data_IF_727016049965
#
_entry.id   IF_727016049965
#
_cell.length_a   1.000
_cell.length_b   1.000
_cell.length_c   1.000
_cell.angle_alpha   90.00
_cell.angle_beta   90.00
_cell.angle_gamma   90.00
#
_symmetry.space_group_name_H-M   'P 1'
#
loop_
_entity.id
_entity.type
_entity.pdbx_description
1 polymer ?
#
# COMPACT_ATOMS: atom_id res chain seq x y z
N UNK A 1 -72.24 -14.59 -53.43
CA UNK A 1 -71.31 -15.20 -52.81
C UNK A 1 -70.10 -14.60 -52.96
N UNK A 2 -69.83 -13.85 -51.53
CA UNK A 2 -68.93 -13.00 -51.21
C UNK A 2 -67.81 -14.03 -50.33
N UNK A 3 -66.30 -13.95 -50.63
CA UNK A 3 -65.13 -14.87 -49.69
C UNK A 3 -64.85 -13.22 -48.78
N UNK A 4 -64.31 -14.26 -47.81
CA UNK A 4 -63.99 -13.27 -46.77
C UNK A 4 -62.03 -13.11 -47.22
N UNK A 5 -61.82 -11.99 -47.39
CA UNK A 5 -60.41 -11.88 -46.90
C UNK A 5 -59.23 -11.81 -45.71
N UNK A 6 -58.68 -12.78 -45.32
CA UNK A 6 -58.15 -12.95 -44.23
C UNK A 6 -56.65 -11.97 -44.49
N UNK A 7 -56.59 -11.41 -43.11
CA UNK A 7 -55.41 -10.01 -42.44
C UNK A 7 -54.60 -11.27 -42.35
N UNK A 8 -53.40 -11.11 -42.70
CA UNK A 8 -52.21 -11.62 -42.35
C UNK A 8 -51.32 -10.75 -41.34
N UNK A 9 -51.37 -10.40 -39.66
CA UNK A 9 -50.95 -9.75 -39.21
C UNK A 9 -49.35 -10.12 -39.10
N UNK A 10 -48.21 -8.82 -39.63
CA UNK A 10 -46.91 -9.21 -38.92
C UNK A 10 -46.63 -9.47 -37.55
N UNK A 11 -46.15 -11.15 -36.95
CA UNK A 11 -45.73 -10.40 -35.29
C UNK A 11 -44.19 -10.05 -35.63
N UNK A 12 -44.29 -8.68 -35.10
CA UNK A 12 -42.92 -7.98 -34.09
C UNK A 12 -42.46 -8.63 -33.40
N UNK A 13 -41.23 -9.36 -33.63
CA UNK A 13 -40.69 -10.26 -32.43
C UNK A 13 -39.73 -9.16 -32.23
N UNK A 14 -39.59 -8.67 -30.54
CA UNK A 14 -38.74 -7.71 -30.12
C UNK A 14 -37.63 -8.66 -30.08
N UNK A 15 -36.04 -7.99 -30.21
CA UNK A 15 -34.81 -8.43 -30.08
C UNK A 15 -34.57 -7.85 -29.39
N UNK A 16 -34.30 -8.29 -27.80
CA UNK A 16 -33.99 -8.30 -26.93
C UNK A 16 -32.72 -8.17 -26.94
N UNK A 17 -31.70 -7.33 -27.09
CA UNK A 17 -30.12 -7.05 -27.14
C UNK A 17 -30.17 -7.16 -25.95
N UNK A 18 -29.45 -8.04 -25.11
CA UNK A 18 -28.39 -8.67 -23.85
C UNK A 18 -26.98 -8.08 -23.55
N UNK A 19 -27.23 -6.84 -23.46
CA UNK A 19 -26.07 -6.02 -22.61
C UNK A 19 -25.42 -7.23 -21.53
N UNK A 20 -24.43 -7.71 -22.18
CA UNK A 20 -23.74 -8.51 -21.21
C UNK A 20 -22.57 -7.70 -20.83
N UNK A 21 -23.16 -7.32 -19.76
CA UNK A 21 -21.98 -6.56 -18.68
C UNK A 21 -20.49 -6.99 -18.31
N UNK A 22 -19.67 -6.66 -19.30
CA UNK A 22 -18.41 -6.82 -18.95
C UNK A 22 -17.97 -6.26 -17.85
N UNK A 23 -17.79 -7.06 -16.42
CA UNK A 23 -16.99 -7.41 -15.31
C UNK A 23 -15.82 -6.57 -15.41
N UNK A 24 -15.47 -5.53 -14.94
CA UNK A 24 -14.21 -5.10 -14.59
C UNK A 24 -13.40 -5.45 -14.52
N UNK A 25 -12.52 -6.23 -15.51
CA UNK A 25 -11.30 -6.70 -14.76
C UNK A 25 -10.16 -6.40 -14.19
N UNK A 26 -9.88 -6.64 -13.06
CA UNK A 26 -9.30 -5.94 -12.12
C UNK A 26 -7.47 -6.55 -12.41
N UNK A 27 -6.86 -5.87 -12.81
CA UNK A 27 -5.65 -5.94 -12.70
C UNK A 27 -5.00 -6.00 -12.22
N UNK A 28 -4.07 -7.22 -12.43
CA UNK A 28 -2.91 -8.36 -11.47
C UNK A 28 -2.26 -7.38 -10.68
N UNK A 29 -1.91 -7.17 -9.82
CA UNK A 29 -1.06 -6.66 -8.77
C UNK A 29 0.19 -6.37 -9.58
N UNK A 30 1.33 -6.14 -9.97
CA UNK A 30 2.52 -5.79 -9.64
C UNK A 30 3.19 -5.11 -8.93
N UNK A 31 4.75 -5.88 -8.49
CA UNK A 31 5.87 -5.23 -7.64
C UNK A 31 7.50 -5.12 -8.38
N UNK A 32 8.07 -4.15 -8.21
CA UNK A 32 9.13 -4.00 -8.68
C UNK A 32 10.26 -4.08 -7.72
N UNK A 33 11.39 -4.75 -7.55
CA UNK A 33 12.33 -4.98 -6.07
C UNK A 33 12.98 -3.45 -6.73
N UNK A 34 13.09 -2.31 -5.82
CA UNK A 34 13.82 -1.74 -5.87
C UNK A 34 15.03 -1.55 -5.35
N UNK A 35 15.14 -2.18 -3.90
CA UNK A 35 16.20 -1.65 -2.95
C UNK A 35 16.24 -3.08 -2.13
N UNK A 36 17.13 -3.77 -1.71
CA UNK A 36 17.25 -4.67 -0.89
C UNK A 36 18.80 -4.37 0.10
N UNK A 37 18.52 -4.74 1.26
CA UNK A 37 19.35 -4.56 2.40
C UNK A 37 19.94 -5.59 3.52
N UNK A 38 20.84 -5.19 3.97
CA UNK A 38 21.60 -6.24 4.82
C UNK A 38 21.59 -7.72 4.65
N UNK A 39 21.90 -7.59 3.33
CA UNK A 39 22.36 -8.81 2.20
C UNK A 39 21.48 -8.80 0.91
N UNK A 40 20.90 -10.19 0.63
CA UNK A 40 20.53 -10.69 -0.55
C UNK A 40 19.26 -11.64 -0.47
N UNK A 41 19.12 -12.11 0.74
CA UNK A 41 17.67 -12.84 1.07
C UNK A 41 16.79 -11.73 0.59
N UNK A 42 16.35 -11.66 -0.63
CA UNK A 42 14.76 -11.38 -1.17
C UNK A 42 14.53 -12.32 -1.87
N UNK A 43 13.42 -12.54 -1.90
CA UNK A 43 12.97 -14.12 -3.11
C UNK A 43 11.78 -13.74 -3.70
N UNK A 44 11.51 -13.97 -5.08
CA UNK A 44 9.63 -14.46 -5.64
C UNK A 44 10.06 -15.76 -5.82
N UNK A 45 9.29 -16.29 -5.28
CA UNK A 45 8.24 -17.61 -5.45
C UNK A 45 9.94 -18.45 -5.20
N UNK A 46 10.30 -18.20 -3.83
CA UNK A 46 11.96 -18.88 -3.52
C UNK A 46 12.83 -18.84 -4.26
N UNK A 47 13.03 -18.31 -5.62
CA UNK A 47 14.43 -18.10 -6.02
C UNK A 47 14.66 -16.37 -5.61
N UNK A 48 15.71 -16.29 -5.42
CA UNK A 48 16.20 -15.20 -5.39
C UNK A 48 16.27 -14.08 -6.03
N UNK A 49 16.08 -12.75 -5.87
CA UNK A 49 15.26 -11.73 -6.70
C UNK A 49 16.69 -10.82 -6.69
N UNK A 50 16.59 -10.13 -7.75
CA UNK A 50 17.72 -8.70 -7.46
C UNK A 50 16.89 -7.88 -7.96
N UNK A 51 17.52 -6.36 -7.38
CA UNK A 51 16.84 -5.01 -7.82
C UNK A 51 16.56 -4.96 -9.44
N UNK A 52 15.62 -3.99 -9.46
CA UNK A 52 14.79 -3.97 -10.59
C UNK A 52 13.79 -5.13 -11.16
N UNK A 53 13.76 -6.82 -10.50
CA UNK A 53 13.28 -7.53 -10.49
C UNK A 53 11.75 -7.10 -10.72
N UNK A 54 10.72 -7.79 -11.63
CA UNK A 54 9.20 -7.97 -11.18
C UNK A 54 8.22 -9.04 -10.91
N UNK A 55 8.04 -8.83 -10.11
CA UNK A 55 7.02 -9.90 -9.61
C UNK A 55 5.16 -9.55 -9.85
N UNK A 56 4.42 -10.32 -10.28
CA UNK A 56 3.15 -10.58 -10.55
C UNK A 56 2.48 -11.14 -9.82
N UNK A 57 1.17 -10.83 -9.90
CA UNK A 57 0.20 -11.68 -9.02
C UNK A 57 0.35 -13.41 -10.06
N UNK A 58 0.18 -14.22 -8.80
CA UNK A 58 -0.06 -14.80 -7.50
C UNK A 58 0.74 -14.86 -6.92
N UNK A 59 2.60 -14.46 -7.52
CA UNK A 59 3.52 -14.57 -7.29
C UNK A 59 3.70 -14.14 -5.62
N UNK A 60 4.54 -14.60 -5.04
CA UNK A 60 4.89 -14.58 -3.07
C UNK A 60 6.19 -13.74 -3.61
N UNK A 61 6.78 -12.60 -2.79
CA UNK A 61 7.91 -11.85 -2.06
C UNK A 61 7.94 -12.21 -0.49
N UNK A 62 9.09 -12.97 -0.24
CA UNK A 62 9.57 -13.39 0.80
C UNK A 62 11.26 -12.53 1.07
N UNK A 63 11.42 -12.53 2.71
CA UNK A 63 12.51 -11.63 2.71
C UNK A 63 12.97 -12.85 3.69
N UNK A 64 14.50 -12.96 3.95
CA UNK A 64 15.10 -13.99 5.06
C UNK A 64 15.80 -12.74 6.09
N UNK A 65 17.17 -12.70 6.28
CA UNK A 65 17.88 -11.88 7.17
C UNK A 65 17.77 -10.21 6.78
N UNK A 66 17.46 -10.11 5.35
CA UNK A 66 17.40 -8.97 4.65
C UNK A 66 15.95 -8.20 4.86
N UNK A 67 16.12 -7.16 4.66
CA UNK A 67 15.05 -6.29 4.50
C UNK A 67 15.16 -5.37 2.79
N UNK A 68 13.45 -5.70 2.18
CA UNK A 68 13.60 -4.99 0.91
C UNK A 68 12.51 -3.49 0.64
N UNK A 69 12.92 -2.78 -0.53
CA UNK A 69 12.10 -1.90 -0.91
C UNK A 69 11.15 -2.22 -2.12
N UNK A 70 10.14 -2.39 -2.14
CA UNK A 70 9.47 -2.67 -3.52
C UNK A 70 8.23 -1.18 -4.03
N UNK A 71 8.54 -1.19 -5.34
CA UNK A 71 7.40 -0.38 -5.96
C UNK A 71 6.10 -1.10 -6.54
N UNK A 72 5.03 -0.79 -6.15
CA UNK A 72 3.96 -1.21 -6.91
C UNK A 72 3.45 0.14 -7.77
N UNK A 73 2.76 -1.16 -8.81
CA UNK A 73 2.24 -0.37 -10.78
C UNK A 73 0.95 1.09 -9.90
N UNK A 74 1.07 1.24 -8.64
CA UNK A 74 0.04 2.10 -8.10
C UNK A 74 0.89 3.07 -8.29
N UNK A 75 2.18 3.30 -7.56
CA UNK A 75 3.00 4.11 -7.56
C UNK A 75 3.24 4.22 -5.87
N UNK A 76 2.48 3.45 -4.92
CA UNK A 76 2.96 3.50 -3.79
C UNK A 76 4.36 2.31 -3.53
N UNK A 77 4.85 2.50 -2.42
CA UNK A 77 5.98 1.74 -1.95
C UNK A 77 5.63 0.82 -1.03
N UNK A 78 6.80 -0.26 -1.09
CA UNK A 78 6.31 -1.04 0.20
C UNK A 78 7.67 -1.66 0.85
N UNK A 79 7.98 -1.62 2.23
CA UNK A 79 9.36 -1.62 2.93
C UNK A 79 8.99 -2.82 3.70
N UNK A 80 9.40 -4.25 2.98
CA UNK A 80 8.98 -5.73 4.03
C UNK A 80 10.48 -5.59 5.10
N UNK A 81 10.44 -5.99 6.18
CA UNK A 81 11.12 -5.80 7.33
C UNK A 81 11.47 -7.64 7.05
N UNK A 82 12.55 -7.97 7.77
CA UNK A 82 12.96 -9.16 7.62
C UNK A 82 12.09 -10.17 8.08
N UNK A 83 12.34 -11.70 7.46
CA UNK A 83 11.45 -13.02 7.98
C UNK A 83 9.72 -12.18 7.41
N UNK A 84 9.59 -11.75 6.59
CA UNK A 84 8.29 -11.60 6.19
C UNK A 84 8.11 -11.71 4.83
N UNK A 85 6.47 -12.33 4.54
CA UNK A 85 6.12 -13.16 3.86
C UNK A 85 4.81 -12.41 3.10
N UNK A 86 5.04 -12.33 1.61
CA UNK A 86 3.69 -11.67 1.01
C UNK A 86 3.29 -12.00 0.05
N UNK A 87 2.38 -12.45 -0.50
CA UNK A 87 1.62 -13.04 -1.87
C UNK A 87 0.98 -11.32 -2.66
N UNK A 88 0.96 -11.33 -3.77
CA UNK A 88 0.31 -10.48 -5.13
C UNK A 88 -0.86 -11.16 -5.15
N UNK A 89 -2.12 -10.08 -4.79
CA UNK A 89 -3.30 -10.70 -5.38
C UNK A 89 -3.91 -9.55 -6.72
N UNK A 90 -5.15 -10.17 -6.53
CA UNK A 90 -5.94 -9.13 -7.39
C UNK A 90 -6.91 -7.95 -6.67
N UNK A 91 -5.82 -6.66 -6.65
CA UNK A 91 -6.29 -5.91 -5.91
C UNK A 91 -6.11 -5.47 -4.21
N UNK A 92 -5.61 -6.28 -4.26
CA UNK A 92 -4.36 -5.93 -2.71
C UNK A 92 -3.14 -7.09 -2.80
N UNK A 93 -2.15 -6.46 -1.60
CA UNK A 93 -1.41 -7.74 -1.34
C UNK A 93 -2.09 -8.10 -0.17
N UNK A 94 -1.46 -10.26 -0.11
CA UNK A 94 -1.74 -10.12 1.03
C UNK A 94 -0.45 -10.14 2.17
N UNK A 95 -0.67 -9.62 3.10
CA UNK A 95 0.06 -10.01 4.20
C UNK A 95 0.74 -11.10 4.72
N UNK A 96 1.16 -12.25 4.56
CA UNK A 96 1.06 -13.56 5.57
C UNK A 96 1.70 -13.74 6.91
N UNK A 97 2.85 -12.96 7.09
CA UNK A 97 3.48 -13.21 7.71
C UNK A 97 4.52 -11.70 8.03
N UNK A 98 5.19 -11.36 9.34
CA UNK A 98 6.17 -10.41 9.33
C UNK A 98 5.29 -8.95 9.64
N UNK A 99 6.28 -8.32 8.62
CA UNK A 99 5.94 -6.38 8.55
C UNK A 99 5.68 -5.71 7.53
N UNK A 100 5.22 -4.90 6.72
CA UNK A 100 5.33 -4.02 6.07
C UNK A 100 4.96 -2.42 6.12
N UNK A 101 5.88 -1.65 5.78
CA UNK A 101 5.22 -0.24 5.70
C UNK A 101 4.87 -0.09 4.13
N UNK A 102 4.12 0.38 4.29
CA UNK A 102 3.29 0.94 2.66
C UNK A 102 3.13 2.66 2.48
N UNK A 103 3.67 2.88 1.96
CA UNK A 103 3.73 4.65 1.55
C UNK A 103 3.08 4.67 0.28
N UNK A 104 1.65 5.74 0.37
CA UNK A 104 1.04 5.97 -0.71
C UNK A 104 -0.20 4.88 -0.82
N UNK A 105 -0.86 4.99 -1.77
CA UNK A 105 -2.31 4.34 -2.25
C UNK A 105 -2.00 3.03 -2.64
N UNK A 106 -1.85 2.12 -2.06
CA UNK A 106 -2.28 0.58 -2.22
C UNK A 106 -2.59 -0.04 -1.10
N UNK A 107 -3.70 -0.81 -1.74
CA UNK A 107 -4.37 -1.92 -0.17
C UNK A 107 -4.09 -2.74 -0.73
N UNK A 108 -3.67 -3.42 1.18
CA UNK A 108 -3.82 -4.52 1.57
C UNK A 108 -4.81 -5.14 2.34
N UNK A 109 -4.20 -6.78 2.43
CA UNK A 109 -4.75 -7.63 2.84
C UNK A 109 -3.96 -8.34 3.94
N UNK A 110 -4.99 -8.89 4.94
CA UNK A 110 -4.80 -9.97 5.95
C UNK A 110 -5.19 -11.22 5.61
N UNK A 111 -5.28 -12.54 6.33
CA UNK A 111 -6.11 -13.66 6.16
C UNK A 111 -7.69 -13.01 6.53
N UNK A 112 -7.64 -12.17 7.40
CA UNK A 112 -9.30 -11.60 8.04
C UNK A 112 -9.38 -10.23 7.99
N UNK A 113 -8.72 -9.57 6.89
CA UNK A 113 -9.14 -8.16 6.71
C UNK A 113 -8.58 -7.63 5.72
N UNK A 114 -9.22 -6.44 4.54
CA UNK A 114 -9.02 -6.03 3.35
C UNK A 114 -8.42 -4.50 4.21
N UNK A 115 -7.41 -3.84 3.42
CA UNK A 115 -7.25 -2.74 4.19
C UNK A 115 -7.18 -1.44 2.87
N UNK A 116 -7.95 -0.78 2.79
CA UNK A 116 -8.50 0.03 1.98
C UNK A 116 -8.12 2.02 2.54
N UNK A 117 -6.41 1.91 2.33
CA UNK A 117 -5.59 3.15 2.39
C UNK A 117 -6.26 4.52 2.14
N UNK A 118 -6.45 5.77 2.38
CA UNK A 118 -6.80 7.26 1.53
C UNK A 118 -5.46 8.26 2.08
N UNK A 119 -4.85 8.04 1.07
CA UNK A 119 -3.45 8.55 1.18
C UNK A 119 -2.78 8.08 2.63
N UNK A 120 -2.13 7.35 2.39
CA UNK A 120 -1.77 7.02 3.80
C UNK A 120 -0.20 6.43 3.90
N UNK A 121 0.25 6.66 5.10
CA UNK A 121 1.62 5.81 5.35
C UNK A 121 1.59 5.14 7.00
N UNK A 122 1.15 3.80 6.27
CA UNK A 122 0.93 2.68 7.57
C UNK A 122 2.23 1.55 7.90
N UNK A 123 2.18 1.32 8.54
CA UNK A 123 2.69 -0.36 9.21
C UNK A 123 1.60 -1.54 9.10
N UNK A 124 1.37 -2.76 8.84
CA UNK A 124 1.11 -3.51 9.05
C UNK A 124 2.03 -4.71 9.62
N UNK A 125 1.99 -5.21 10.77
CA UNK A 125 2.41 -6.24 11.63
C UNK A 125 1.61 -7.67 11.61
N UNK A 126 2.27 -8.88 11.53
CA UNK A 126 1.37 -10.34 11.65
C UNK A 126 2.47 -10.69 12.47
N UNK A 127 1.78 -11.50 13.15
CA UNK A 127 2.85 -12.25 14.59
C UNK A 127 2.24 -13.55 13.94
N UNK A 128 3.12 -14.63 15.12
CA UNK A 128 3.17 -15.94 14.56
C UNK A 128 2.07 -16.97 14.68
N UNK A 129 0.99 -15.88 15.41
CA UNK A 129 -0.38 -16.55 15.74
C UNK A 129 -1.24 -15.71 14.72
N UNK A 130 -1.00 -15.43 14.28
CA UNK A 130 -2.24 -14.93 12.66
C UNK A 130 -2.81 -13.29 12.85
N UNK A 131 -2.42 -13.27 14.10
CA UNK A 131 -3.10 -11.70 14.74
C UNK A 131 -1.98 -10.44 13.68
N UNK A 132 -3.15 -9.57 13.44
CA UNK A 132 -2.64 -8.43 12.83
C UNK A 132 -2.38 -7.16 14.02
N UNK A 133 -1.57 -6.41 13.62
CA UNK A 133 -1.37 -5.08 14.54
C UNK A 133 -1.06 -4.03 13.07
N UNK A 134 -2.41 -3.28 12.62
CA UNK A 134 -2.24 -1.88 11.66
C UNK A 134 -1.71 -0.75 12.81
N UNK A 135 -0.84 0.27 12.56
CA UNK A 135 -0.41 1.23 12.91
C UNK A 135 -0.51 2.65 11.67
N UNK A 136 -1.81 3.17 11.83
CA UNK A 136 -1.68 4.43 10.49
C UNK A 136 -1.23 5.50 10.82
N UNK A 137 0.26 5.77 10.17
CA UNK A 137 1.18 6.62 10.31
C UNK A 137 0.73 8.16 10.28
N UNK A 138 0.02 8.34 9.07
CA UNK A 138 -0.24 9.24 8.48
C UNK A 138 -2.06 9.23 7.28
N UNK A 139 -2.87 10.15 7.01
CA UNK A 139 -3.61 10.14 6.22
C UNK A 139 -4.86 8.98 7.23
N UNK A 140 -5.75 8.15 6.83
CA UNK A 140 -6.47 7.20 6.95
C UNK A 140 -6.67 5.62 6.56
N UNK A 141 -7.13 4.96 7.08
CA UNK A 141 -7.22 3.14 6.54
C UNK A 141 -8.66 2.87 6.81
N UNK A 142 -9.60 2.45 6.04
CA UNK A 142 -11.07 1.82 5.98
C UNK A 142 -9.89 -0.03 6.38
N UNK A 143 -10.58 -0.17 7.25
CA UNK A 143 -10.43 -1.86 7.69
C UNK A 143 -11.65 -2.94 7.18
N UNK A 144 -12.21 -3.78 6.23
CA UNK A 144 -12.82 -4.38 6.46
C UNK A 144 -12.73 -5.62 6.83
N UNK A 145 -13.57 -6.37 7.76
CA UNK A 145 -13.34 -7.77 8.45
C UNK A 145 -13.51 -8.57 7.09
N UNK A 146 -12.86 -9.33 7.11
CA UNK A 146 -13.26 -10.84 6.17
C UNK A 146 -14.14 -12.00 6.68
N UNK A 147 -14.07 -12.52 5.84
CA UNK A 147 -14.48 -14.29 6.82
C UNK A 147 -13.94 -15.23 5.42
N UNK A 148 -13.43 -15.66 5.34
CA UNK A 148 -13.13 -17.07 4.12
C UNK A 148 -12.75 -16.07 3.05
N UNK A 149 -12.62 -15.28 3.34
CA UNK A 149 -11.77 -14.34 2.04
C UNK A 149 -12.85 -13.01 1.70
N UNK A 150 -14.19 -13.13 1.66
CA UNK A 150 -15.24 -12.55 1.51
C UNK A 150 -15.36 -11.05 2.12
N UNK A 151 -15.99 -9.86 2.15
CA UNK A 151 -16.27 -9.14 2.67
C UNK A 151 -17.12 -9.28 3.83
N UNK A 152 -17.33 -8.89 5.15
CA UNK A 152 -18.13 -9.17 6.24
C UNK A 152 -19.57 -8.55 5.80
N UNK A 153 -21.01 -8.47 6.25
CA UNK A 153 -21.88 -7.43 6.33
C UNK A 153 -21.28 -6.01 6.91
N UNK A 154 -20.33 -6.25 8.32
CA UNK A 154 -20.44 -5.45 9.05
C UNK A 154 -19.78 -4.08 7.78
N UNK A 155 -19.66 -2.60 8.31
CA UNK A 155 -19.17 -1.99 7.80
C UNK A 155 -17.61 -1.41 7.85
N UNK A 156 -16.86 -1.08 7.10
CA UNK A 156 -15.37 -1.02 7.44
C UNK A 156 -15.34 0.11 9.11
N UNK A 157 -14.03 -0.33 9.20
CA UNK A 157 -13.51 0.10 10.72
C UNK A 157 -12.77 1.45 10.10
N UNK A 158 -12.62 2.93 10.21
CA UNK A 158 -11.65 3.58 9.81
C UNK A 158 -10.99 3.81 10.53
N UNK A 159 -9.84 3.64 10.56
CA UNK A 159 -8.55 4.00 11.41
C UNK A 159 -8.05 5.18 10.97
N UNK A 160 -7.58 6.34 11.87
CA UNK A 160 -7.36 7.69 11.93
C UNK A 160 -5.60 7.79 11.45
N UNK A 161 -4.89 8.52 11.40
CA UNK A 161 -3.63 9.13 11.49
C UNK A 161 -3.18 8.88 13.33
N UNK A 162 -2.46 8.55 13.87
CA UNK A 162 -2.25 8.53 15.22
C UNK A 162 -2.80 7.20 15.62
N UNK A 163 -3.21 6.30 15.25
CA UNK A 163 -4.12 5.31 15.98
C UNK A 163 -3.28 4.00 15.17
N UNK A 164 -3.38 3.03 16.12
CA UNK A 164 -2.90 1.51 16.23
C UNK A 164 -4.39 0.81 16.04
N UNK A 165 -4.77 -0.04 15.53
CA UNK A 165 -5.74 -1.18 15.58
C UNK A 165 -5.18 -2.61 15.72
N UNK A 166 -6.22 -3.26 16.35
CA UNK A 166 -5.27 -4.85 16.66
C UNK A 166 -6.76 -5.51 16.24
N UNK A 167 -6.09 -6.61 15.29
CA UNK A 167 -6.92 -7.72 15.31
C UNK A 167 -6.37 -9.15 15.65
N UNK A 168 -7.53 -10.17 16.21
CA UNK A 168 -7.30 -11.44 16.22
C UNK A 168 -7.17 -12.34 14.68
N UNK A 169 -6.57 -13.40 15.01
CA UNK A 169 -6.63 -14.12 13.78
C UNK A 169 -7.92 -14.11 12.48
N UNK A 170 -8.89 -14.65 13.21
CA UNK A 170 -10.03 -14.68 12.96
C UNK A 170 -11.07 -12.77 12.53
N UNK A 171 -10.43 -11.93 12.92
CA UNK A 171 -10.35 -10.56 12.28
C UNK A 171 -11.38 -10.41 13.52
N UNK A 172 -11.52 -10.30 14.04
CA UNK A 172 -12.27 -9.66 15.50
C UNK A 172 -10.96 -8.56 15.81
N UNK A 173 -12.02 -7.18 15.46
CA UNK A 173 -11.16 -5.90 16.44
C UNK A 173 -11.20 -6.38 18.02
N UNK A 174 -9.47 -6.23 18.40
CA UNK A 174 -9.79 -6.38 19.66
C UNK A 174 -9.42 -5.27 20.40
N UNK A 175 -8.72 -3.90 19.76
CA UNK A 175 -8.36 -2.55 20.14
C UNK A 175 -8.15 -1.63 19.05
N UNK A 176 -8.47 -0.40 19.53
CA UNK A 176 -8.03 0.70 18.88
C UNK A 176 -7.53 1.80 19.62
N UNK A 177 -5.99 1.53 20.01
CA UNK A 177 -5.36 2.96 20.53
C UNK A 177 -4.58 3.81 20.25
N UNK A 178 -4.47 4.91 20.45
CA UNK A 178 -3.39 6.49 20.30
C UNK A 178 -2.19 5.68 19.84
N UNK A 179 -1.40 6.02 19.07
CA UNK A 179 0.19 6.01 18.83
C UNK A 179 0.62 7.33 19.75
N UNK A 180 1.56 6.67 21.03
CA UNK A 180 2.31 7.70 21.35
C UNK A 180 3.39 7.98 20.63
N UNK A 181 3.96 9.29 21.28
CA UNK A 181 5.46 9.75 20.56
C UNK A 181 6.74 8.70 21.16
N UNK A 182 6.14 7.85 21.85
CA UNK A 182 7.41 6.79 22.07
C UNK A 182 7.08 5.33 21.00
N UNK A 183 6.01 5.07 20.34
CA UNK A 183 5.48 4.25 20.01
C UNK A 183 5.77 4.98 17.94
N UNK A 184 5.39 5.82 18.14
CA UNK A 184 6.13 6.92 16.83
C UNK A 184 7.69 6.40 16.47
N UNK A 185 8.68 7.06 17.75
CA UNK A 185 10.01 6.95 17.63
C UNK A 185 10.23 5.71 17.50
N UNK A 186 9.42 4.87 17.90
CA UNK A 186 9.84 3.19 17.80
C UNK A 186 10.17 2.49 16.07
N UNK A 187 8.53 3.03 15.49
CA UNK A 187 8.53 2.84 14.47
C UNK A 187 9.24 4.02 13.39
N UNK A 188 9.24 5.03 13.37
CA UNK A 188 10.17 6.14 12.18
C UNK A 188 11.83 5.47 13.11
N UNK A 189 12.43 5.33 13.69
CA UNK A 189 13.64 4.75 14.43
C UNK A 189 13.84 3.25 13.94
N UNK A 190 12.77 2.08 13.70
CA UNK A 190 12.62 1.23 13.19
C UNK A 190 13.13 0.46 11.82
N UNK A 191 13.81 -0.70 11.64
CA UNK A 191 14.32 -1.68 10.32
C UNK A 191 13.35 -1.11 9.65
N UNK A 192 12.33 -0.29 9.19
CA UNK A 192 11.43 0.11 7.87
C UNK A 192 11.61 1.20 7.46
N UNK A 193 12.30 2.04 8.52
CA UNK A 193 12.58 3.67 8.03
C UNK A 193 14.14 3.32 7.89
N UNK A 194 15.13 2.69 8.94
CA UNK A 194 16.54 3.13 8.48
C UNK A 194 17.12 2.55 7.47
N UNK A 195 18.42 3.44 6.71
CA UNK A 195 19.44 2.53 5.85
C UNK A 195 18.60 2.18 4.80
N UNK A 196 17.74 3.08 4.38
CA UNK A 196 17.23 2.98 2.54
C UNK A 196 17.49 3.94 2.25
N UNK A 197 17.89 4.07 1.23
CA UNK A 197 18.91 4.73 0.23
C UNK A 197 17.58 5.23 -0.66
N UNK A 198 16.20 4.94 -1.31
CA UNK A 198 15.65 5.52 -1.70
C UNK A 198 13.97 6.19 -1.06
N UNK A 199 13.48 7.21 -1.49
CA UNK A 199 12.65 8.06 -0.71
C UNK A 199 11.49 6.64 -1.13
N UNK A 200 10.44 7.75 0.15
CA UNK A 200 8.85 7.28 0.09
C UNK A 200 8.24 8.07 -0.09
N UNK A 201 7.03 7.54 -1.45
CA UNK A 201 6.65 8.67 -2.22
C UNK A 201 5.83 9.68 -1.37
N UNK A 202 5.12 9.07 -0.11
CA UNK A 202 4.07 9.96 0.96
C UNK A 202 5.08 10.53 2.07
N UNK A 203 6.70 10.64 1.98
CA UNK A 203 7.14 11.17 3.08
C UNK A 203 6.42 12.56 3.35
N UNK A 204 7.05 13.06 2.43
CA UNK A 204 6.84 14.83 3.16
C UNK A 204 4.85 14.96 3.34
N UNK A 205 4.10 14.18 3.72
CA UNK A 205 2.76 14.39 4.01
C UNK A 205 3.00 13.99 5.59
N UNK A 206 3.58 12.57 5.70
CA UNK A 206 3.78 12.28 7.14
C UNK A 206 4.73 12.91 7.79
N UNK A 207 5.69 13.98 7.68
CA UNK A 207 6.69 14.81 8.04
C UNK A 207 5.49 15.90 8.41
N UNK A 208 4.80 15.89 7.38
CA UNK A 208 4.24 17.42 7.52
C UNK A 208 3.27 17.11 9.17
N UNK A 209 2.65 16.19 8.88
CA UNK A 209 1.62 15.62 10.10
C UNK A 209 2.29 15.66 11.24
N UNK A 210 3.43 14.95 11.63
CA UNK A 210 4.36 14.61 12.63
C UNK A 210 4.98 16.42 13.40
N UNK A 211 5.24 16.93 12.25
CA UNK A 211 5.39 18.32 12.74
C UNK A 211 4.59 19.08 13.27
N UNK A 212 3.21 19.21 12.75
CA UNK A 212 2.12 20.01 13.55
C UNK A 212 1.69 18.79 14.49
N UNK A 213 1.33 17.61 14.29
CA UNK A 213 0.15 16.80 15.36
C UNK A 213 0.94 15.97 16.40
N UNK A 214 2.69 15.73 16.60
CA UNK A 214 3.35 15.12 17.18
C UNK A 214 4.57 15.60 17.53
N UNK A 215 4.18 16.80 18.51
CA UNK A 215 5.86 17.52 18.73
C UNK A 215 6.68 16.47 19.98
N UNK A 216 8.10 16.29 19.65
CA UNK A 216 8.81 15.13 20.12
C UNK A 216 9.01 14.11 19.71
N UNK A 217 8.54 13.83 18.11
CA UNK A 217 8.63 12.87 17.40
C UNK A 217 10.27 13.14 16.60
N UNK A 218 11.02 12.25 16.41
CA UNK A 218 12.52 12.38 15.94
C UNK A 218 11.93 11.44 14.72
N UNK A 219 12.05 12.46 13.74
CA UNK A 219 12.36 12.48 11.85
C UNK A 219 13.18 11.66 11.52
N UNK A 220 13.35 10.66 10.87
CA UNK A 220 14.75 9.99 10.26
C UNK A 220 14.81 10.79 9.39
N UNK A 221 16.33 11.28 9.15
CA UNK A 221 16.70 11.72 8.01
C UNK A 221 17.10 10.70 6.63
N UNK A 222 16.19 10.91 5.88
CA UNK A 222 16.19 10.30 4.46
C UNK A 222 16.82 11.08 3.76
N UNK A 223 17.61 10.06 2.56
CA UNK A 223 18.43 10.98 1.46
C UNK A 223 17.34 11.54 1.11
N UNK A 224 17.67 12.92 1.00
CA UNK A 224 17.02 13.92 -0.09
C UNK A 224 17.89 13.98 -1.64
N UNK A 225 17.01 13.12 -2.20
CA UNK A 225 17.77 12.95 -3.81
C UNK A 225 16.94 14.20 -4.58
N UNK A 226 17.84 15.21 -4.26
CA UNK A 226 17.41 16.51 -4.62
C UNK A 226 18.10 15.94 -6.43
N UNK A 227 16.74 15.77 -7.44
CA UNK A 227 17.37 15.78 -8.42
C UNK A 227 18.09 17.29 -8.97
N UNK A 228 19.34 16.98 -9.26
CA UNK A 228 20.11 17.65 -10.28
C UNK A 228 19.41 17.74 -10.85
N UNK A 229 18.84 19.10 -11.39
CA UNK A 229 19.00 19.23 -13.35
C UNK A 229 19.82 19.44 -13.74
N UNK A 230 20.51 18.64 -14.84
CA UNK A 230 21.43 18.75 -15.31
C UNK A 230 21.34 20.33 -16.54
N UNK A 231 22.07 21.23 -16.06
CA UNK A 231 22.12 22.38 -16.83
C UNK A 231 21.23 23.65 -16.68
N UNK A 232 21.11 24.04 -15.47
CA UNK A 232 21.17 25.71 -15.24
C UNK A 232 22.81 25.74 -14.48
N UNK A 233 23.35 26.66 -15.75
CA UNK A 233 24.58 27.64 -15.71
C UNK A 233 24.32 28.34 -14.00
N UNK A 234 24.93 28.32 -12.91
CA UNK A 234 25.02 29.20 -11.66
C UNK A 234 25.18 30.71 -12.37
N UNK A 235 24.04 31.41 -12.35
CA UNK A 235 24.08 32.76 -12.02
C UNK A 235 25.44 33.28 -11.61
N UNK A 236 25.81 34.00 -11.83
CA UNK A 236 27.08 34.66 -11.17
C UNK A 236 26.50 35.91 -10.35
N UNK A 237 27.23 35.82 -9.23
CA UNK A 237 26.73 36.69 -8.12
C UNK A 237 27.03 37.85 -8.14
N UNK A 238 26.26 38.81 -8.56
CA UNK A 238 26.39 40.19 -8.82
C UNK A 238 27.26 40.94 -6.89
N UNK A 239 28.13 41.05 -6.80
CA UNK A 239 28.67 41.93 -6.15
C UNK A 239 27.93 43.27 -5.88
N UNK A 240 27.17 44.24 -5.44
CA UNK A 240 26.96 45.53 -5.45
C UNK A 240 28.01 46.36 -4.86
N UNK A 241 28.65 46.88 -5.87
CA UNK A 241 29.68 48.16 -5.14
C UNK A 241 28.99 48.91 -4.11
N UNK A 242 29.78 48.86 -2.62
CA UNK A 242 29.38 50.21 -1.79
C UNK A 242 29.26 51.43 -2.36
N UNK A 243 28.50 52.72 -2.19
CA UNK A 243 28.41 53.53 -2.41
C UNK A 243 28.65 54.58 -0.92
N UNK A 244 29.59 55.21 -0.77
CA UNK A 244 30.02 55.90 -0.09
C UNK A 244 28.79 56.47 0.78
#
# INVERSE_FOLDING_TARGET
MSRPAVALSPLLLPLALALLGASPVRAAETATVQEILDGDQLYIDRRQARELEKARAPQQLSTGNSRGQIGFQSGAVGRLNRHSLMKLGQGCFLLEKGQILISGRQSGCTRSARLSPRGTNYVVAIDDNGAAEISVLEGSLDVQALRDGNPTEQPPTTVQAGQRLRLSAEGVILTILALTVGDYNSILGGPLFRDFRLPLPAYGSLESYIRSQMPGVNLPSLPVSVPSVPGVPSMPSFSLPRLF
#
